data_IF_305452969197
#
_entry.id   IF_305452969197
#
_cell.length_a   1.000
_cell.length_b   1.000
_cell.length_c   1.000
_cell.angle_alpha   90.00
_cell.angle_beta   90.00
_cell.angle_gamma   90.00
#
_symmetry.space_group_name_H-M   'P 1'
#
loop_
_entity.id
_entity.type
_entity.pdbx_description
1 polymer ?
#
# COMPACT_ATOMS: atom_id res chain seq x y z
N UNK A 1 7.42 21.07 -25.77
CA UNK A 1 7.95 19.66 -25.38
C UNK A 1 7.10 19.17 -26.18
N UNK A 2 7.78 18.45 -27.19
CA UNK A 2 7.28 17.11 -28.01
C UNK A 2 6.98 15.86 -27.45
N UNK A 3 5.66 15.82 -27.10
CA UNK A 3 4.29 14.69 -26.35
C UNK A 3 4.95 13.36 -27.06
N UNK A 4 5.44 13.59 -28.42
CA UNK A 4 5.93 12.05 -29.15
C UNK A 4 7.23 11.42 -29.37
N UNK A 5 7.83 12.20 -28.36
CA UNK A 5 9.23 12.10 -28.18
C UNK A 5 9.53 11.18 -26.96
N UNK A 6 9.83 9.58 -27.34
CA UNK A 6 10.64 8.82 -26.08
C UNK A 6 12.01 9.56 -25.72
N UNK A 7 12.59 9.60 -24.22
CA UNK A 7 13.52 9.94 -23.38
C UNK A 7 13.83 8.67 -23.28
N UNK A 8 15.08 8.60 -22.67
CA UNK A 8 15.82 7.77 -21.98
C UNK A 8 15.40 8.00 -20.20
N UNK A 9 15.30 7.03 -19.48
CA UNK A 9 14.87 7.36 -18.40
C UNK A 9 15.52 8.57 -17.37
N UNK A 10 16.54 9.02 -17.44
CA UNK A 10 18.08 9.75 -16.89
C UNK A 10 17.40 11.00 -17.51
N UNK A 11 17.22 10.89 -19.16
CA UNK A 11 17.01 12.43 -19.26
C UNK A 11 15.12 12.92 -19.11
N UNK A 12 14.22 11.33 -19.04
CA UNK A 12 12.98 11.29 -18.79
C UNK A 12 12.80 12.34 -17.31
N UNK A 13 13.67 12.09 -16.31
CA UNK A 13 13.33 12.18 -15.05
C UNK A 13 14.23 14.34 -15.05
N UNK A 14 15.26 14.56 -15.94
CA UNK A 14 15.53 15.87 -16.24
C UNK A 14 14.50 16.75 -16.61
N UNK A 15 14.09 15.99 -17.51
CA UNK A 15 12.82 17.07 -18.16
C UNK A 15 11.87 16.98 -17.01
N UNK A 16 11.02 15.70 -15.92
CA UNK A 16 10.21 16.09 -15.11
C UNK A 16 10.21 16.85 -14.10
N UNK A 17 11.90 17.46 -13.90
CA UNK A 17 12.55 18.08 -12.84
C UNK A 17 12.31 19.95 -13.08
N UNK A 18 12.09 19.80 -14.59
CA UNK A 18 12.24 21.55 -15.27
C UNK A 18 10.54 21.64 -15.66
N UNK A 19 9.83 20.59 -15.35
CA UNK A 19 8.26 20.99 -15.37
C UNK A 19 7.68 22.07 -14.42
N UNK A 20 7.21 23.38 -14.42
CA UNK A 20 6.19 23.84 -13.60
C UNK A 20 6.08 23.25 -12.17
N UNK A 21 5.63 23.41 -11.22
CA UNK A 21 5.75 22.67 -10.02
C UNK A 21 3.93 23.41 -9.35
N UNK A 22 3.20 22.53 -9.34
CA UNK A 22 1.62 23.12 -8.56
C UNK A 22 1.68 23.56 -7.52
N UNK A 23 1.53 24.28 -6.54
CA UNK A 23 0.83 24.96 -5.31
C UNK A 23 0.08 24.39 -4.53
N UNK A 24 0.73 22.66 -4.82
CA UNK A 24 0.54 21.28 -3.15
C UNK A 24 1.08 20.55 -3.81
N UNK A 25 1.30 19.43 -2.78
CA UNK A 25 2.26 17.90 -3.12
C UNK A 25 1.40 17.43 -4.30
N UNK A 26 2.37 17.23 -4.87
CA UNK A 26 2.32 16.13 -6.37
C UNK A 26 2.82 15.13 -6.10
N UNK A 27 2.36 14.17 -6.76
CA UNK A 27 2.19 12.35 -7.07
C UNK A 27 3.14 12.45 -8.19
N UNK A 28 3.98 11.44 -8.00
CA UNK A 28 4.68 10.96 -9.31
C UNK A 28 3.85 9.59 -9.94
N UNK A 29 3.33 8.93 -10.41
CA UNK A 29 2.28 8.33 -10.85
C UNK A 29 3.23 7.75 -12.50
N UNK A 30 3.62 6.40 -12.20
CA UNK A 30 4.32 5.42 -13.23
C UNK A 30 3.25 4.33 -13.80
N UNK A 31 3.10 4.45 -15.45
CA UNK A 31 2.30 3.93 -16.12
C UNK A 31 3.12 3.04 -16.84
N UNK A 32 3.16 1.65 -16.92
CA UNK A 32 3.95 0.55 -17.73
C UNK A 32 3.26 -0.75 -18.76
N UNK A 33 3.56 -0.01 -20.20
CA UNK A 33 2.63 -1.05 -21.02
C UNK A 33 3.16 -2.77 -21.00
N UNK A 34 3.25 -3.15 -20.37
CA UNK A 34 3.91 -4.95 -19.91
C UNK A 34 3.63 -6.06 -21.14
N UNK A 35 2.57 -5.48 -21.92
CA UNK A 35 2.04 -6.46 -22.98
C UNK A 35 1.59 -7.93 -22.85
N UNK A 36 0.82 -7.73 -21.44
CA UNK A 36 0.13 -8.87 -20.79
C UNK A 36 -1.35 -8.34 -21.32
N UNK A 37 -2.51 -9.58 -21.29
CA UNK A 37 -3.78 -9.09 -20.91
C UNK A 37 -4.37 -9.46 -19.93
N UNK A 38 -4.89 -8.62 -19.15
CA UNK A 38 -5.58 -8.27 -18.44
C UNK A 38 -6.93 -9.04 -17.76
N UNK A 39 -7.42 -9.63 -19.03
CA UNK A 39 -8.45 -10.35 -18.57
C UNK A 39 -8.66 -11.74 -18.39
N UNK A 40 -7.13 -11.98 -18.52
CA UNK A 40 -6.30 -13.48 -18.38
C UNK A 40 -5.79 -13.66 -16.89
N UNK A 41 -6.15 -14.10 -16.16
CA UNK A 41 -6.19 -14.35 -14.33
C UNK A 41 -4.51 -14.97 -14.30
N UNK A 42 -4.08 -15.34 -15.24
CA UNK A 42 -2.70 -16.23 -15.20
C UNK A 42 -1.67 -14.61 -15.09
N UNK A 43 -2.71 -13.82 -15.95
CA UNK A 43 -1.31 -12.55 -16.54
C UNK A 43 -1.72 -11.40 -15.83
N UNK A 44 -2.02 -11.51 -14.67
CA UNK A 44 -2.60 -10.64 -13.46
C UNK A 44 -1.30 -10.38 -12.86
N UNK A 45 -0.50 -9.06 -13.10
CA UNK A 45 0.61 -9.10 -12.31
C UNK A 45 0.51 -7.79 -11.11
N UNK A 46 0.51 -8.22 -9.93
CA UNK A 46 0.27 -7.25 -9.06
C UNK A 46 1.46 -7.60 -7.73
N UNK A 47 1.92 -6.44 -7.28
CA UNK A 47 2.72 -6.43 -6.35
C UNK A 47 3.21 -5.04 -5.56
N UNK A 48 4.28 -5.28 -5.03
CA UNK A 48 4.93 -4.46 -4.06
C UNK A 48 6.52 -4.22 -4.18
N UNK A 49 6.91 -2.90 -4.19
CA UNK A 49 8.45 -3.01 -4.38
C UNK A 49 8.94 -1.79 -3.19
N UNK A 50 9.84 -1.97 -2.32
CA UNK A 50 10.51 -0.76 -1.80
C UNK A 50 11.16 0.22 -2.37
N UNK A 51 11.18 1.37 -2.09
CA UNK A 51 11.45 2.39 -2.64
C UNK A 51 12.94 2.84 -1.91
N UNK A 52 13.97 2.72 -1.94
CA UNK A 52 15.71 2.43 -1.19
C UNK A 52 14.97 4.53 -0.65
N UNK A 53 14.73 4.85 -1.40
CA UNK A 53 14.94 6.69 -0.39
C UNK A 53 13.35 7.20 0.15
N UNK A 54 12.60 6.04 0.56
CA UNK A 54 11.29 6.13 0.75
C UNK A 54 10.16 6.50 0.16
N UNK A 55 8.81 7.08 0.31
CA UNK A 55 8.42 7.26 -0.71
C UNK A 55 7.65 8.72 0.00
N UNK A 56 8.61 9.52 0.98
CA UNK A 56 8.29 11.30 1.02
C UNK A 56 7.12 11.42 1.90
N UNK A 57 5.99 10.15 2.15
CA UNK A 57 5.00 10.27 2.53
C UNK A 57 4.54 9.77 3.54
N UNK A 58 4.38 10.25 5.47
CA UNK A 58 4.13 9.42 6.21
C UNK A 58 3.07 8.84 6.43
N UNK A 59 3.40 7.33 6.25
CA UNK A 59 1.94 6.63 6.08
C UNK A 59 1.58 5.97 7.63
N UNK A 60 0.22 6.38 7.84
CA UNK A 60 -0.39 5.62 8.86
C UNK A 60 -0.70 4.04 8.44
N UNK A 61 -0.12 3.60 9.87
CA UNK A 61 -0.54 1.89 9.59
C UNK A 61 -1.58 1.50 10.76
N UNK A 62 -2.28 0.73 10.19
CA UNK A 62 -3.39 0.00 11.26
C UNK A 62 -3.12 -1.63 11.12
N UNK A 63 -2.71 -2.27 11.92
CA UNK A 63 -2.60 -3.76 12.19
C UNK A 63 -3.54 -4.24 13.26
N UNK A 64 -4.20 -4.98 12.50
CA UNK A 64 -4.85 -6.21 12.97
C UNK A 64 -4.51 -7.54 13.66
N UNK A 65 -4.48 -7.42 15.00
CA UNK A 65 -3.84 -8.58 15.53
C UNK A 65 -4.54 -8.81 16.86
N UNK A 66 -4.10 -10.10 17.69
CA UNK A 66 -5.13 -10.18 18.46
C UNK A 66 -3.76 -10.02 19.53
N UNK A 67 -3.87 -9.49 20.99
CA UNK A 67 -3.32 -8.86 21.96
C UNK A 67 -2.35 -10.43 22.33
N UNK A 68 -0.88 -9.93 22.12
CA UNK A 68 0.17 -11.01 22.20
C UNK A 68 1.77 -9.88 21.83
N UNK A 69 3.02 -10.87 21.52
CA UNK A 69 3.90 -10.63 20.81
C UNK A 69 3.69 -9.93 19.35
N UNK A 70 2.99 -10.62 18.61
CA UNK A 70 2.61 -9.58 17.18
C UNK A 70 2.16 -8.32 17.10
N UNK A 71 1.29 -7.67 18.43
CA UNK A 71 0.73 -6.27 19.01
C UNK A 71 1.69 -5.80 19.44
N UNK A 72 2.76 -6.30 20.16
CA UNK A 72 4.14 -5.61 20.32
C UNK A 72 4.84 -5.03 19.67
N UNK A 73 5.10 -6.00 18.92
CA UNK A 73 6.40 -5.94 17.74
C UNK A 73 5.57 -4.83 16.50
N UNK A 74 3.96 -4.83 16.54
CA UNK A 74 3.76 -3.53 15.78
C UNK A 74 4.33 -2.08 16.55
N UNK A 75 3.68 -2.12 17.84
CA UNK A 75 3.79 -0.95 18.28
C UNK A 75 5.47 -1.09 18.29
N UNK A 76 6.53 -1.21 18.76
CA UNK A 76 7.70 -1.31 18.55
C UNK A 76 8.12 -0.60 17.42
N UNK A 77 7.73 -1.31 16.22
CA UNK A 77 7.84 -0.75 14.67
C UNK A 77 6.96 0.79 14.24
N UNK A 78 6.55 1.14 15.47
CA UNK A 78 5.62 2.47 15.27
C UNK A 78 4.43 2.59 14.37
N UNK A 79 3.96 1.59 14.70
CA UNK A 79 2.21 1.85 14.32
C UNK A 79 1.66 2.34 14.98
N UNK A 80 0.93 3.16 13.86
CA UNK A 80 -0.07 4.02 14.75
C UNK A 80 -1.35 3.60 15.18
N UNK A 81 -1.72 2.81 14.65
CA UNK A 81 -2.80 1.71 15.48
C UNK A 81 -2.95 0.22 14.94
N UNK A 82 -2.63 -0.37 16.85
CA UNK A 82 -2.90 -1.70 17.04
C UNK A 82 -3.78 -2.01 17.66
N UNK A 83 -5.02 -3.18 17.23
CA UNK A 83 -5.99 -3.52 18.04
C UNK A 83 -6.84 -4.74 17.04
N UNK A 84 -7.82 -5.42 17.84
CA UNK A 84 -8.83 -6.76 16.90
C UNK A 84 -9.50 -5.86 16.69
N UNK A 85 -10.69 -6.45 17.49
CA UNK A 85 -12.36 -6.05 17.63
C UNK A 85 -12.78 -4.84 18.02
N UNK A 86 -11.83 -3.86 18.50
CA UNK A 86 -11.94 -2.54 18.41
C UNK A 86 -11.92 -1.80 17.36
N UNK A 87 -11.01 -2.30 16.40
CA UNK A 87 -10.33 -1.90 15.31
C UNK A 87 -11.74 -2.34 14.58
N UNK A 88 -11.93 -3.45 14.54
CA UNK A 88 -12.84 -3.76 13.76
C UNK A 88 -14.25 -3.19 13.46
N UNK A 89 -14.91 -3.08 14.64
CA UNK A 89 -16.35 -2.24 14.79
C UNK A 89 -16.15 -0.58 14.84
N UNK A 90 -14.76 -0.48 14.56
CA UNK A 90 -14.33 1.66 13.87
C UNK A 90 -14.42 1.16 12.44
N UNK A 91 -14.09 0.52 12.09
CA UNK A 91 -13.67 0.58 10.75
C UNK A 91 -14.92 -0.26 9.71
N UNK A 92 -16.34 -1.07 10.47
CA UNK A 92 -17.11 -1.44 10.28
C UNK A 92 -18.50 0.47 10.58
N UNK A 93 -18.12 1.40 11.18
CA UNK A 93 -18.70 2.31 11.42
C UNK A 93 -18.16 3.39 10.16
N UNK A 94 -17.27 3.10 9.15
CA UNK A 94 -16.77 3.82 8.24
C UNK A 94 -15.42 4.48 8.59
N UNK A 95 -14.89 4.02 10.13
CA UNK A 95 -13.38 5.19 10.28
C UNK A 95 -12.67 4.37 9.17
N UNK A 96 -11.54 4.97 8.45
CA UNK A 96 -10.51 4.38 7.75
C UNK A 96 -9.78 5.93 7.96
N UNK A 97 -9.44 6.23 8.50
CA UNK A 97 -8.25 7.33 9.06
C UNK A 97 -7.21 6.28 9.25
N UNK A 98 -6.53 5.48 8.45
CA UNK A 98 -5.13 4.89 7.90
C UNK A 98 -4.98 4.94 6.11
N UNK A 99 -3.63 4.69 6.04
CA UNK A 99 -3.33 4.36 4.76
C UNK A 99 -2.72 2.93 4.34
N UNK A 100 -2.53 2.43 5.12
CA UNK A 100 -2.06 0.87 5.17
C UNK A 100 -2.46 0.30 6.30
N UNK A 101 -3.09 -0.79 6.11
CA UNK A 101 -3.54 -2.05 6.91
C UNK A 101 -2.91 -3.40 6.55
N UNK A 102 -2.36 -3.80 7.89
CA UNK A 102 -1.69 -5.17 8.29
C UNK A 102 -2.61 -5.95 9.29
N UNK A 103 -2.38 -7.31 8.93
CA UNK A 103 -3.15 -7.93 9.10
C UNK A 103 -2.67 -9.71 9.65
N UNK A 104 -2.37 -10.05 10.65
CA UNK A 104 -2.30 -11.52 11.19
C UNK A 104 -3.17 -12.75 10.16
N UNK A 105 -2.18 -13.74 9.77
CA UNK A 105 -3.76 -15.32 9.15
C UNK A 105 -4.35 -14.80 10.27
N UNK A 106 -4.67 -14.78 11.27
CA UNK A 106 -5.63 -15.64 12.26
C UNK A 106 -6.72 -14.54 12.27
N UNK A 107 -5.89 -13.26 12.07
CA UNK A 107 -7.14 -11.87 12.28
C UNK A 107 -7.55 -11.76 10.87
N UNK A 108 -7.68 -12.33 9.89
CA UNK A 108 -8.04 -11.94 8.26
C UNK A 108 -9.14 -12.47 8.19
N UNK A 109 -9.45 -13.88 9.32
CA UNK A 109 -10.98 -14.16 9.00
C UNK A 109 -12.16 -13.30 9.82
N UNK A 110 -11.70 -12.53 10.79
CA UNK A 110 -12.92 -11.43 11.16
C UNK A 110 -12.86 -9.91 9.96
N UNK A 111 -11.71 -10.18 9.69
CA UNK A 111 -11.20 -8.89 8.67
C UNK A 111 -11.97 -8.73 7.24
N UNK A 112 -11.90 -10.04 7.23
CA UNK A 112 -12.69 -10.00 5.70
C UNK A 112 -14.14 -9.91 5.60
N UNK A 113 -14.70 -9.56 6.93
CA UNK A 113 -16.24 -9.04 6.89
C UNK A 113 -16.02 -7.50 6.40
N UNK A 114 -14.91 -6.61 6.50
CA UNK A 114 -14.58 -5.62 6.32
C UNK A 114 -14.00 -5.17 4.88
N UNK A 115 -14.57 -6.30 4.25
CA UNK A 115 -14.08 -6.27 2.91
C UNK A 115 -15.02 -5.26 1.79
N UNK A 116 -16.17 -5.01 2.21
CA UNK A 116 -16.96 -4.11 1.64
C UNK A 116 -16.51 -1.98 1.48
N UNK A 117 -16.64 -2.48 3.28
CA UNK A 117 -15.58 -1.18 3.58
C UNK A 117 -14.52 -0.50 3.26
N UNK A 118 -13.61 -1.48 2.91
CA UNK A 118 -11.80 -1.49 3.29
C UNK A 118 -11.67 -1.75 1.67
N UNK A 119 -12.21 -2.84 1.21
CA UNK A 119 -12.37 -3.20 -0.36
C UNK A 119 -11.94 -2.31 -1.52
N UNK A 120 -13.30 -1.49 -1.50
CA UNK A 120 -13.23 -0.22 -2.65
C UNK A 120 -12.20 0.42 -2.41
N UNK A 121 -11.64 1.13 -1.04
CA UNK A 121 -10.70 1.50 -1.00
C UNK A 121 -9.39 1.57 -0.85
N UNK A 122 -9.19 0.27 -1.57
CA UNK A 122 -7.48 -0.50 -1.72
C UNK A 122 -6.95 -1.00 0.03
N UNK A 123 -7.46 -0.48 0.60
CA UNK A 123 -7.30 -0.31 1.83
C UNK A 123 -7.01 -2.21 2.59
N UNK A 124 -8.01 -3.01 1.99
CA UNK A 124 -7.67 -4.36 2.49
C UNK A 124 -6.50 -5.15 2.54
N UNK A 125 -6.04 -5.43 3.66
CA UNK A 125 -4.98 -6.52 3.69
C UNK A 125 -4.96 -7.69 2.85
N UNK A 126 -3.42 -7.66 1.94
CA UNK A 126 -3.61 -9.30 0.98
C UNK A 126 -2.10 -9.74 1.36
N UNK A 127 -2.55 -11.30 0.90
CA UNK A 127 -1.22 -12.13 1.55
C UNK A 127 -0.25 -11.55 0.10
N UNK A 128 -1.01 -11.27 -1.35
CA UNK A 128 0.01 -11.63 -2.98
C UNK A 128 1.06 -9.67 -2.26
N UNK A 129 0.21 -9.00 -1.11
CA UNK A 129 0.99 -7.79 -1.14
C UNK A 129 2.11 -8.12 0.48
N UNK A 130 1.66 -8.86 0.55
CA UNK A 130 2.82 -8.90 1.81
C UNK A 130 1.88 -7.87 3.08
N UNK A 131 1.15 -8.04 3.33
CA UNK A 131 0.41 -7.10 3.86
C UNK A 131 -0.15 -8.30 5.57
N UNK A 132 -0.51 -9.51 4.84
CA UNK A 132 -0.47 -10.52 5.93
C UNK A 132 0.39 -11.58 6.04
N UNK A 133 0.43 -11.22 7.38
CA UNK A 133 1.95 -12.15 7.77
C UNK A 133 1.84 -11.90 9.37
N UNK A 134 2.93 -13.10 9.92
CA UNK A 134 2.50 -12.93 11.48
C UNK A 134 3.94 -11.95 11.80
N UNK A 135 4.85 -11.67 11.39
CA UNK A 135 5.93 -11.30 11.65
C UNK A 135 5.28 -9.36 11.25
N UNK A 136 4.32 -8.78 12.27
CA UNK A 136 3.87 -7.25 11.84
C UNK A 136 5.10 -6.40 12.27
N UNK A 137 6.26 -6.76 12.63
CA UNK A 137 6.99 -5.62 13.27
C UNK A 137 7.62 -5.66 11.62
N UNK A 138 8.15 -6.45 11.11
CA UNK A 138 8.72 -6.50 9.98
C UNK A 138 7.91 -5.33 8.69
N UNK A 139 6.89 -6.38 8.37
CA UNK A 139 5.49 -5.50 8.11
C UNK A 139 5.77 -3.75 7.70
N UNK A 140 5.21 -3.59 9.36
CA UNK A 140 4.98 -2.20 9.41
C UNK A 140 6.58 -0.93 9.17
N UNK A 141 7.62 -1.49 8.92
CA UNK A 141 9.14 -1.26 9.03
C UNK A 141 9.26 -1.06 7.71
N UNK A 142 8.46 -1.89 6.87
CA UNK A 142 8.64 -2.58 5.58
C UNK A 142 7.69 -0.86 4.65
N UNK A 143 6.44 -0.90 5.68
CA UNK A 143 5.41 0.02 4.92
C UNK A 143 5.82 1.29 5.12
N UNK A 144 6.69 1.86 6.24
CA UNK A 144 6.71 2.59 6.49
C UNK A 144 8.17 3.60 6.18
N UNK A 145 9.14 2.60 6.09
CA UNK A 145 10.34 2.15 4.78
C UNK A 145 10.03 3.23 3.27
N UNK A 146 8.76 3.20 3.14
CA UNK A 146 8.12 3.88 1.75
C UNK A 146 7.95 2.25 0.68
N UNK A 147 6.61 2.01 0.71
CA UNK A 147 6.49 0.78 0.12
C UNK A 147 5.38 1.01 -1.14
N UNK A 148 5.82 0.89 -2.42
CA UNK A 148 4.88 0.94 -3.36
C UNK A 148 4.34 0.09 -3.80
N UNK A 149 2.93 -0.22 -3.99
CA UNK A 149 1.81 -0.91 -4.63
C UNK A 149 1.66 -0.68 -6.09
N UNK A 150 1.78 -1.71 -7.10
CA UNK A 150 1.63 -1.68 -8.30
C UNK A 150 0.56 -2.95 -8.68
N UNK A 151 -0.30 -3.16 -9.49
CA UNK A 151 -1.53 -3.70 -10.25
C UNK A 151 -1.36 -3.36 -11.86
N UNK A 152 -1.62 -4.33 -12.43
CA UNK A 152 -2.40 -4.21 -13.80
C UNK A 152 -3.85 -3.81 -13.55
N UNK A 153 -4.15 -2.53 -14.25
CA UNK A 153 -5.48 -2.45 -14.52
C UNK A 153 -5.92 -2.81 -15.99
N UNK A 154 -7.03 -2.93 -16.12
CA UNK A 154 -7.80 -3.22 -17.35
C UNK A 154 -8.06 -1.36 -18.01
N UNK A 155 -7.42 -1.16 -18.91
CA UNK A 155 -7.41 -0.36 -19.66
C UNK A 155 -7.81 -0.85 -21.12
#
# INVERSE_FOLDING_TARGET
MDSNKAYPLDAAVEVLAKFPKAKFNETIDLAFRLGVDPKQSDQMVRGTTPLPHGAGKVVRVLVFTKPGAPAEAAREAGAEFVGFEDMIKKCVEGWTDFDVAVATPEAMTEVRKLGKVLGPRGLMPNPKTGTVTDDTGKAVREVKAGRVEFKVDKA
#
